data_IF_104690287854
#
_entry.id   IF_104690287854
#
_cell.length_a   1.000
_cell.length_b   1.000
_cell.length_c   1.000
_cell.angle_alpha   90.00
_cell.angle_beta   90.00
_cell.angle_gamma   90.00
#
_symmetry.space_group_name_H-M   'P 1'
#
loop_
_entity.id
_entity.type
_entity.pdbx_description
1 polymer ?
#
# COMPACT_ATOMS: atom_id res chain seq x y z
N UNK A 1 20.39 11.23 -21.05
CA UNK A 1 21.41 10.17 -20.02
C UNK A 1 21.00 10.69 -18.69
N UNK A 2 20.01 11.48 -18.24
CA UNK A 2 19.71 11.67 -16.83
C UNK A 2 18.46 11.31 -16.64
N UNK A 3 17.61 11.15 -17.22
CA UNK A 3 15.92 10.70 -17.05
C UNK A 3 15.87 9.30 -16.34
N UNK A 4 16.96 8.51 -17.07
CA UNK A 4 17.30 6.97 -16.62
C UNK A 4 17.55 7.10 -15.14
N UNK A 5 18.40 7.59 -14.83
CA UNK A 5 18.77 7.74 -13.30
C UNK A 5 18.34 8.02 -12.13
N UNK A 6 17.03 9.27 -12.86
CA UNK A 6 15.90 9.92 -11.97
C UNK A 6 15.19 8.67 -11.49
N UNK A 7 14.62 7.51 -12.45
CA UNK A 7 13.82 6.85 -12.80
C UNK A 7 14.39 5.49 -11.81
N UNK A 8 15.50 5.35 -11.23
CA UNK A 8 15.93 4.47 -10.74
C UNK A 8 16.31 5.05 -9.21
N UNK A 9 16.43 5.79 -9.49
CA UNK A 9 16.46 6.21 -7.85
C UNK A 9 15.56 6.37 -7.42
N UNK A 10 14.07 6.97 -7.86
CA UNK A 10 12.89 6.76 -7.59
C UNK A 10 12.30 5.49 -6.73
N UNK A 11 12.21 4.68 -7.70
CA UNK A 11 12.15 3.43 -7.85
C UNK A 11 12.87 2.79 -6.54
N UNK A 12 13.90 2.99 -6.10
CA UNK A 12 15.28 2.76 -4.96
C UNK A 12 14.51 3.47 -4.19
N UNK A 13 14.26 4.67 -3.75
CA UNK A 13 13.05 5.36 -2.75
C UNK A 13 12.17 4.61 -2.19
N UNK A 14 11.40 4.44 -3.31
CA UNK A 14 9.63 3.46 -2.82
C UNK A 14 10.31 2.09 -2.37
N UNK A 15 11.58 1.74 -2.97
CA UNK A 15 11.57 0.09 -2.03
C UNK A 15 11.67 -0.01 -0.95
N UNK A 16 12.85 1.52 -0.89
CA UNK A 16 13.77 1.61 0.76
C UNK A 16 12.21 2.12 1.76
N UNK A 17 11.57 2.71 1.08
CA UNK A 17 10.71 3.13 1.90
C UNK A 17 9.27 1.59 2.47
N UNK A 18 9.15 0.90 1.42
CA UNK A 18 8.47 -0.17 1.56
C UNK A 18 8.58 -1.47 2.66
N UNK A 19 10.38 -1.33 2.21
CA UNK A 19 10.98 -2.19 3.69
C UNK A 19 11.30 -1.55 4.84
N UNK A 20 10.91 -0.46 4.93
CA UNK A 20 11.63 0.23 5.76
C UNK A 20 9.90 0.23 6.71
N UNK A 21 8.66 0.24 6.37
CA UNK A 21 7.58 0.12 6.62
C UNK A 21 7.11 -1.19 7.21
N UNK A 22 7.74 -2.32 6.05
CA UNK A 22 7.33 -3.56 6.61
C UNK A 22 8.17 -4.30 7.67
N UNK A 23 9.50 -3.51 8.60
CA UNK A 23 10.24 -3.96 9.13
C UNK A 23 9.12 -3.45 10.67
N UNK A 24 8.13 -2.76 10.39
CA UNK A 24 6.97 -2.08 11.82
C UNK A 24 6.58 -3.19 12.09
N UNK A 25 6.13 -3.97 11.13
CA UNK A 25 5.04 -4.72 10.93
C UNK A 25 5.21 -6.32 11.53
N UNK A 26 4.48 -6.65 12.52
CA UNK A 26 4.57 -7.92 13.28
C UNK A 26 4.97 -9.14 12.23
N UNK A 27 5.42 -9.65 12.87
CA UNK A 27 5.80 -11.21 11.77
C UNK A 27 4.32 -12.06 10.87
N UNK A 28 3.51 -11.97 11.82
CA UNK A 28 2.07 -12.62 11.76
C UNK A 28 1.41 -11.97 10.54
N UNK A 29 1.42 -11.19 9.80
CA UNK A 29 0.96 -10.18 8.84
C UNK A 29 0.99 -10.98 7.80
N UNK A 30 -0.40 -10.50 6.44
CA UNK A 30 -0.16 -10.92 5.27
C UNK A 30 -0.36 -9.66 4.64
N UNK A 31 0.05 -9.70 3.44
CA UNK A 31 -0.13 -8.60 3.03
C UNK A 31 -0.81 -8.95 1.30
N UNK A 32 -1.60 -8.43 0.95
CA UNK A 32 -2.86 -8.53 -0.54
C UNK A 32 -2.37 -7.34 -1.23
N UNK A 33 -2.64 -7.78 -2.59
CA UNK A 33 -3.17 -6.21 -3.37
C UNK A 33 -4.68 -6.52 -3.57
N UNK A 34 -5.15 -5.63 -3.69
CA UNK A 34 -6.60 -5.85 -3.88
C UNK A 34 -6.93 -4.25 -4.53
N UNK A 35 -8.12 -4.43 -5.71
CA UNK A 35 -8.42 -2.42 -6.08
C UNK A 35 -9.38 -2.31 -5.59
N UNK A 36 -8.96 -1.27 -4.93
CA UNK A 36 -10.13 0.02 -4.06
C UNK A 36 -10.60 1.14 -4.82
N UNK A 37 -11.77 1.13 -5.60
CA UNK A 37 -12.64 2.33 -5.78
C UNK A 37 -11.06 2.18 -7.11
N UNK A 38 -11.11 1.59 -8.39
CA UNK A 38 -10.78 1.24 -9.08
C UNK A 38 -9.68 1.59 -9.38
N UNK A 39 -8.18 1.54 -8.12
CA UNK A 39 -7.21 1.62 -7.96
C UNK A 39 -6.36 0.30 -7.06
N UNK A 40 -5.15 0.61 -7.54
CA UNK A 40 -4.80 -0.77 -7.17
C UNK A 40 -4.72 -0.57 -5.43
N UNK A 41 -4.66 -1.21 -4.40
CA UNK A 41 -3.70 -0.55 -2.84
C UNK A 41 -3.22 -2.38 -2.59
N UNK A 42 -1.93 -1.53 -1.34
CA UNK A 42 -1.85 -2.70 -0.90
C UNK A 42 -2.83 -2.84 0.83
N UNK A 43 -2.98 -3.75 1.09
CA UNK A 43 -3.97 -4.55 2.36
C UNK A 43 -1.97 -5.02 3.23
N UNK A 44 -2.77 -4.87 4.39
CA UNK A 44 -2.03 -5.19 5.22
C UNK A 44 -2.71 -5.95 6.71
N UNK A 45 -2.82 -7.22 6.98
CA UNK A 45 -3.61 -7.95 7.68
C UNK A 45 -3.14 -8.83 8.90
N UNK A 46 -3.40 -8.08 10.17
CA UNK A 46 -2.52 -9.00 11.15
C UNK A 46 -3.68 -10.01 12.36
N UNK A 47 -3.26 -11.00 12.12
CA UNK A 47 -4.46 -12.19 12.66
C UNK A 47 -5.52 -11.81 12.02
N UNK A 48 -5.81 -12.04 10.94
CA UNK A 48 -6.99 -11.84 9.77
C UNK A 48 -7.51 -10.75 9.86
N UNK A 49 -7.36 -9.59 10.88
CA UNK A 49 -7.89 -7.92 10.87
C UNK A 49 -7.11 -7.08 10.05
N UNK A 50 -7.66 -6.45 9.15
CA UNK A 50 -7.15 -5.59 8.16
C UNK A 50 -6.46 -4.42 9.27
N UNK A 51 -5.11 -4.37 9.65
CA UNK A 51 -4.16 -3.42 9.87
C UNK A 51 -3.93 -1.74 9.54
N UNK A 52 -3.41 -2.05 8.17
CA UNK A 52 -3.62 -0.97 7.57
C UNK A 52 -3.50 -0.80 5.96
N UNK A 53 -4.03 0.33 5.33
CA UNK A 53 -4.09 0.08 3.45
C UNK A 53 -2.84 0.82 3.27
N UNK A 54 -2.14 0.75 2.03
CA UNK A 54 -1.76 2.15 1.27
C UNK A 54 -3.10 2.02 -0.31
N UNK A 55 -2.73 2.80 0.03
CA UNK A 55 -4.03 3.39 -1.95
C UNK A 55 -2.77 4.15 -2.73
N UNK A 56 -2.56 3.68 -3.87
CA UNK A 56 -1.77 3.90 -4.91
C UNK A 56 -2.67 5.14 -5.68
N UNK A 57 -2.43 5.98 -5.62
CA UNK A 57 -3.02 7.01 -7.06
C UNK A 57 -2.29 7.10 -8.43
N UNK A 58 -2.86 6.78 -9.44
CA UNK A 58 -2.14 6.34 -10.53
C UNK A 58 -3.18 7.46 -11.43
N UNK A 59 -1.71 7.80 -11.87
CA UNK A 59 -1.89 8.48 -13.56
C UNK A 59 -1.41 7.90 -14.63
N UNK A 60 -2.42 7.26 -15.50
CA UNK A 60 -1.78 6.43 -16.15
C UNK A 60 -1.24 5.34 -15.45
N UNK A 61 -0.18 4.85 -16.00
CA UNK A 61 1.29 4.14 -16.11
C UNK A 61 1.96 4.55 -14.72
N UNK A 62 1.92 5.45 -14.26
CA UNK A 62 2.77 6.46 -13.05
C UNK A 62 2.03 6.35 -11.48
N UNK A 63 2.71 6.30 -10.74
CA UNK A 63 2.04 6.59 -9.28
C UNK A 63 2.62 7.82 -9.19
N UNK A 64 1.53 8.81 -8.97
CA UNK A 64 1.53 10.34 -8.53
C UNK A 64 1.26 10.56 -6.96
N UNK A 65 0.52 9.36 -6.20
CA UNK A 65 0.51 9.37 -5.12
C UNK A 65 0.34 8.60 -4.01
N UNK A 66 0.73 8.61 -2.95
CA UNK A 66 0.46 7.31 -2.22
C UNK A 66 -0.60 7.56 -0.92
N UNK A 67 -1.39 7.32 -0.54
CA UNK A 67 -2.15 7.28 0.61
C UNK A 67 -2.31 5.87 1.77
N UNK A 68 -1.46 6.23 2.93
CA UNK A 68 -2.02 5.15 4.14
C UNK A 68 -3.07 5.81 4.77
N UNK A 69 -4.15 4.48 4.97
CA UNK A 69 -5.44 4.63 5.75
C UNK A 69 -5.13 3.51 6.75
N UNK A 70 -4.72 4.49 8.26
CA UNK A 70 -4.38 3.83 9.20
C UNK A 70 -5.95 3.83 10.39
N UNK A 71 -7.14 4.99 10.09
CA UNK A 71 -8.30 4.78 10.61
C UNK A 71 -8.78 2.86 10.83
N UNK A 72 -9.25 3.30 12.05
CA UNK A 72 -10.06 1.83 12.60
C UNK A 72 -11.13 1.28 12.05
N UNK A 73 -12.06 2.86 12.72
CA UNK A 73 -13.06 2.73 11.56
C UNK A 73 -13.46 2.65 10.35
N UNK A 74 -12.98 3.25 8.95
CA UNK A 74 -12.44 2.96 7.86
C UNK A 74 -11.72 1.28 7.29
N UNK A 75 -11.54 0.95 8.22
CA UNK A 75 -10.75 -0.33 8.21
C UNK A 75 -11.30 -1.48 8.30
N UNK A 76 -12.24 -1.17 9.57
CA UNK A 76 -13.29 -1.92 9.69
C UNK A 76 -14.51 -2.05 8.67
N UNK A 77 -14.80 -0.60 8.41
CA UNK A 77 -15.67 -0.97 7.19
C UNK A 77 -15.21 -0.86 5.60
N UNK A 78 -14.00 -0.85 5.13
CA UNK A 78 -13.84 -1.25 4.39
C UNK A 78 -13.25 -3.02 4.55
N UNK A 79 -12.91 -4.02 5.82
CA UNK A 79 -12.59 -5.42 5.79
C UNK A 79 -14.03 -5.63 5.54
N UNK A 80 -15.33 -5.24 6.01
CA UNK A 80 -16.68 -5.69 5.57
C UNK A 80 -17.28 -5.87 4.16
N UNK A 81 -16.22 -4.52 3.18
CA UNK A 81 -16.59 -4.63 1.87
C UNK A 81 -16.16 -5.97 0.97
N UNK A 82 -15.01 -6.27 1.52
CA UNK A 82 -14.02 -7.06 1.32
C UNK A 82 -14.34 -8.79 1.28
N UNK A 83 -14.89 -8.92 2.53
CA UNK A 83 -15.65 -10.04 2.82
C UNK A 83 -17.18 -10.63 2.02
N UNK A 84 -17.13 -9.19 1.13
CA UNK A 84 -18.69 -10.02 0.88
C UNK A 84 -18.84 -10.03 -0.95
#
# INVERSE_FOLDING_TARGET
MTVFWLWFDAVLLLARLFIALMHKVPANHTLSIEEINGAPALLCHIDAQLNWVLALELRGNSIVGLRSILNPDKLAFLQHQLET
#
